data_IF_928198081832
#
_entry.id   IF_928198081832
#
_cell.length_a   1.000
_cell.length_b   1.000
_cell.length_c   1.000
_cell.angle_alpha   90.00
_cell.angle_beta   90.00
_cell.angle_gamma   90.00
#
_symmetry.space_group_name_H-M   'P 1'
#
loop_
_entity.id
_entity.type
_entity.pdbx_description
1 polymer ?
#
# COMPACT_ATOMS: atom_id res chain seq x y z
N UNK A 1 11.31 6.84 36.81
CA UNK A 1 11.95 6.95 35.25
C UNK A 1 11.39 6.35 34.41
N UNK A 2 10.34 6.92 33.73
CA UNK A 2 9.54 6.34 32.15
C UNK A 2 11.12 6.28 30.95
N UNK A 3 11.33 5.06 30.98
CA UNK A 3 12.69 4.79 29.87
C UNK A 3 12.12 5.81 28.47
N UNK A 4 13.39 6.30 28.12
CA UNK A 4 13.08 7.32 26.90
C UNK A 4 12.79 6.46 25.68
N UNK A 5 12.20 6.64 24.99
CA UNK A 5 11.58 6.25 23.61
C UNK A 5 12.79 5.84 22.47
N UNK A 6 12.91 4.37 22.64
CA UNK A 6 13.85 3.92 21.63
C UNK A 6 12.73 3.15 20.38
N UNK A 7 13.50 3.71 19.43
CA UNK A 7 12.70 3.48 18.11
C UNK A 7 12.93 1.96 17.13
N UNK A 8 14.44 1.57 17.73
CA UNK A 8 15.16 0.32 17.02
C UNK A 8 14.46 -0.48 18.26
N UNK A 9 13.93 -0.69 19.05
CA UNK A 9 13.36 -1.58 19.85
C UNK A 9 12.18 -1.49 19.70
N UNK A 10 11.65 -0.38 19.32
CA UNK A 10 10.05 -0.53 19.16
C UNK A 10 9.94 -1.11 17.82
N UNK A 11 10.72 -0.64 16.49
CA UNK A 11 10.28 -1.59 15.37
C UNK A 11 10.99 -2.54 15.26
N UNK A 12 12.08 -3.45 16.58
CA UNK A 12 12.30 -5.33 16.34
C UNK A 12 11.19 -5.48 17.02
N UNK A 13 10.57 -4.87 17.97
CA UNK A 13 8.61 -5.52 18.86
C UNK A 13 7.73 -5.59 17.53
N UNK A 14 7.52 -4.52 17.10
CA UNK A 14 6.39 -4.53 15.97
C UNK A 14 6.39 -5.76 14.93
N UNK A 15 7.81 -5.72 14.43
CA UNK A 15 8.05 -7.28 13.84
C UNK A 15 8.03 -8.65 13.88
N UNK A 16 8.56 -8.52 15.40
CA UNK A 16 8.65 -9.72 16.24
C UNK A 16 7.05 -10.14 16.49
N UNK A 17 6.37 -9.68 17.02
CA UNK A 17 5.04 -9.26 17.74
C UNK A 17 3.41 -8.73 17.44
N UNK A 18 4.12 -8.32 16.35
CA UNK A 18 2.43 -7.79 15.46
C UNK A 18 2.72 -8.23 14.05
N UNK A 19 3.50 -8.52 13.66
CA UNK A 19 3.71 -8.49 11.95
C UNK A 19 3.70 -9.95 11.91
N UNK A 20 5.11 -10.88 12.25
CA UNK A 20 5.07 -12.18 11.98
C UNK A 20 3.87 -13.17 12.71
N UNK A 21 3.01 -12.57 13.63
CA UNK A 21 2.23 -13.52 14.26
C UNK A 21 1.12 -13.44 13.16
N UNK A 22 0.78 -12.43 12.03
CA UNK A 22 0.14 -12.33 10.94
C UNK A 22 0.37 -12.91 10.00
N UNK A 23 1.57 -14.02 9.96
CA UNK A 23 1.60 -15.23 8.99
C UNK A 23 2.70 -14.40 7.71
N UNK A 24 3.50 -13.08 7.89
CA UNK A 24 4.36 -12.74 7.49
C UNK A 24 5.82 -13.41 7.61
N UNK A 25 6.29 -14.27 6.63
CA UNK A 25 7.10 -14.98 7.43
C UNK A 25 7.98 -15.16 5.88
N UNK A 26 8.01 -14.23 4.79
CA UNK A 26 9.06 -13.56 4.08
C UNK A 26 10.56 -13.60 4.06
N UNK A 27 11.91 -13.60 4.84
CA UNK A 27 12.65 -12.88 4.89
C UNK A 27 12.93 -11.54 3.96
N UNK A 28 13.12 -11.48 3.07
CA UNK A 28 13.07 -10.05 2.60
C UNK A 28 11.99 -9.08 2.83
N UNK A 29 10.92 -9.46 3.50
CA UNK A 29 10.08 -7.92 3.63
C UNK A 29 10.07 -8.10 5.15
N UNK A 30 10.64 -8.78 5.92
CA UNK A 30 10.77 -8.77 7.39
C UNK A 30 12.11 -7.80 7.37
N UNK A 31 13.15 -8.46 6.40
CA UNK A 31 14.45 -7.60 6.92
C UNK A 31 14.60 -6.18 5.75
N UNK A 32 13.35 -6.08 5.05
CA UNK A 32 13.24 -4.52 4.18
C UNK A 32 12.39 -3.50 5.72
N UNK A 33 11.81 -4.12 6.65
CA UNK A 33 11.05 -3.31 7.56
C UNK A 33 12.07 -3.46 8.71
N UNK A 34 12.72 -3.96 8.51
CA UNK A 34 14.25 -3.39 9.37
C UNK A 34 15.01 -2.16 9.03
N UNK A 35 14.45 -1.96 7.84
CA UNK A 35 15.96 -1.49 7.03
C UNK A 35 15.07 0.17 6.83
N UNK A 36 13.94 -0.14 6.32
CA UNK A 36 12.87 0.69 5.65
C UNK A 36 12.66 1.50 7.07
N UNK A 37 12.52 3.25 7.50
CA UNK A 37 11.88 3.84 8.83
C UNK A 37 10.87 3.89 8.84
N UNK A 38 9.88 3.63 9.20
CA UNK A 38 8.59 4.09 9.18
C UNK A 38 8.24 5.05 9.64
N UNK A 39 8.90 5.39 11.08
CA UNK A 39 8.82 6.62 11.82
C UNK A 39 9.20 7.96 10.75
N UNK A 40 10.29 7.97 9.68
CA UNK A 40 10.51 8.80 8.45
C UNK A 40 9.32 9.11 7.60
N UNK A 41 8.30 8.76 7.50
CA UNK A 41 7.02 8.86 6.87
C UNK A 41 5.99 9.23 7.30
N UNK A 42 6.14 9.29 9.11
CA UNK A 42 5.18 9.82 9.61
C UNK A 42 5.01 10.92 10.21
N UNK A 43 3.90 11.94 10.22
CA UNK A 43 3.61 13.08 10.53
C UNK A 43 4.89 13.35 11.95
N UNK A 44 5.51 14.40 12.28
CA UNK A 44 6.09 14.69 13.37
C UNK A 44 5.47 14.11 14.70
N UNK A 45 4.09 14.29 14.89
CA UNK A 45 3.48 14.55 16.13
C UNK A 45 2.95 12.73 16.35
N UNK A 46 3.66 11.80 15.20
CA UNK A 46 3.03 10.57 15.34
C UNK A 46 4.16 10.01 15.37
N UNK A 47 5.17 10.28 15.41
CA UNK A 47 6.74 9.25 15.13
C UNK A 47 7.03 8.51 16.58
N UNK A 48 6.55 8.72 17.72
CA UNK A 48 6.34 7.61 18.77
C UNK A 48 5.17 6.51 18.63
N UNK A 49 4.08 5.98 17.97
CA UNK A 49 3.14 5.83 17.71
C UNK A 49 3.53 4.94 16.32
N UNK A 50 4.99 5.54 15.35
CA UNK A 50 4.58 4.70 14.05
C UNK A 50 5.05 3.10 14.15
N UNK A 51 5.43 2.57 15.25
CA UNK A 51 5.40 0.78 15.17
C UNK A 51 4.48 0.81 15.75
N UNK A 52 3.67 1.34 16.26
CA UNK A 52 2.12 0.53 17.05
C UNK A 52 1.09 0.15 15.91
N UNK A 53 0.47 -0.41 15.85
CA UNK A 53 -0.68 -1.70 15.73
C UNK A 53 -2.06 -1.14 15.55
N UNK A 54 -1.88 0.31 14.69
CA UNK A 54 -2.49 1.33 14.67
C UNK A 54 -2.49 2.27 13.15
N UNK A 55 -3.50 2.50 12.59
CA UNK A 55 -3.89 3.81 11.71
C UNK A 55 -2.70 4.91 12.20
N UNK A 56 -1.53 5.64 11.36
CA UNK A 56 -1.51 6.62 11.83
C UNK A 56 -2.38 7.89 10.87
N UNK A 57 -2.66 9.05 11.54
CA UNK A 57 -3.27 9.99 10.64
C UNK A 57 -2.44 11.08 10.11
N UNK A 58 -2.74 11.21 9.00
CA UNK A 58 -2.09 12.27 7.76
C UNK A 58 -3.41 13.62 7.72
N UNK A 59 -2.63 14.52 6.75
CA UNK A 59 -3.27 15.64 6.67
C UNK A 59 -4.27 15.13 5.49
N UNK A 60 -5.41 15.76 5.50
CA UNK A 60 -6.66 16.01 5.15
C UNK A 60 -7.88 14.74 5.44
N UNK A 61 -7.79 14.11 6.71
CA UNK A 61 -8.26 13.28 6.88
C UNK A 61 -7.95 11.95 6.65
N UNK A 62 -6.87 11.88 5.60
CA UNK A 62 -6.14 10.65 5.23
C UNK A 62 -5.44 9.64 6.73
N UNK A 63 -5.07 8.65 6.18
CA UNK A 63 -4.26 7.62 7.13
C UNK A 63 -3.17 6.82 6.51
N UNK A 64 -2.04 6.32 7.26
CA UNK A 64 -1.31 5.26 6.69
C UNK A 64 -2.23 3.93 7.20
N UNK A 65 -2.16 3.18 6.41
CA UNK A 65 -2.51 1.33 6.72
C UNK A 65 -1.41 1.06 7.98
N UNK A 66 -2.13 0.46 8.83
CA UNK A 66 -1.72 -0.49 9.82
C UNK A 66 0.00 -1.12 9.04
N UNK A 67 0.84 -1.12 10.46
CA UNK A 67 2.30 -1.78 9.88
C UNK A 67 1.82 -3.57 9.41
N UNK A 68 0.95 -4.12 9.91
CA UNK A 68 0.59 -5.68 9.53
C UNK A 68 0.11 -5.79 8.40
N UNK A 69 -0.90 -4.67 7.67
CA UNK A 69 -1.07 -4.80 6.83
C UNK A 69 -0.75 -4.54 5.67
N UNK A 70 0.32 -3.20 5.58
CA UNK A 70 1.28 -3.26 4.52
C UNK A 70 2.29 -4.17 4.46
N UNK A 71 2.66 -4.70 5.73
CA UNK A 71 3.78 -6.13 5.38
C UNK A 71 3.32 -7.26 5.35
N UNK A 72 2.19 -7.43 5.27
CA UNK A 72 1.24 -8.56 4.82
C UNK A 72 1.12 -8.38 3.33
N UNK A 73 0.27 -7.32 2.42
CA UNK A 73 0.54 -7.08 1.29
C UNK A 73 1.60 -7.77 0.58
N UNK A 74 3.18 -7.07 0.73
CA UNK A 74 3.89 -7.41 0.40
C UNK A 74 4.30 -8.91 0.54
N UNK A 75 4.40 -9.69 1.70
CA UNK A 75 4.44 -10.89 2.02
C UNK A 75 3.90 -11.51 0.85
N UNK A 76 2.22 -11.43 0.61
CA UNK A 76 1.50 -11.78 -0.73
C UNK A 76 1.58 -11.55 -1.65
N UNK A 77 1.93 -10.31 -2.08
CA UNK A 77 2.14 -9.89 -3.45
C UNK A 77 3.56 -10.79 -4.12
N UNK A 78 4.06 -11.51 -3.83
CA UNK A 78 5.59 -11.85 -3.88
C UNK A 78 6.49 -11.12 -5.03
N UNK A 79 6.70 -10.02 -4.72
CA UNK A 79 7.12 -8.79 -5.49
C UNK A 79 8.82 -9.83 -6.21
N UNK A 80 9.12 -8.94 -7.46
CA UNK A 80 9.96 -9.41 -8.39
C UNK A 80 11.09 -8.01 -8.16
N UNK A 81 12.36 -8.19 -8.66
CA UNK A 81 12.94 -7.24 -8.63
C UNK A 81 12.77 -6.58 -10.15
N UNK A 82 12.33 -7.02 -11.09
CA UNK A 82 12.12 -6.75 -12.46
C UNK A 82 10.83 -6.25 -12.42
N UNK A 83 9.53 -6.05 -11.71
CA UNK A 83 8.55 -5.72 -11.76
C UNK A 83 8.43 -4.32 -11.91
N UNK A 84 7.11 -4.04 -12.91
CA UNK A 84 6.83 -2.13 -12.63
C UNK A 84 5.60 -2.17 -12.14
N UNK A 85 5.45 -1.41 -11.35
CA UNK A 85 4.46 -1.44 -10.20
C UNK A 85 3.61 0.16 -10.65
N UNK A 86 1.93 -0.16 -10.27
CA UNK A 86 1.40 1.29 -10.24
C UNK A 86 0.63 1.10 -8.62
N UNK A 87 0.99 1.86 -7.86
CA UNK A 87 0.21 2.00 -6.67
C UNK A 87 -0.87 3.82 -6.70
N UNK A 88 -2.33 3.23 -6.44
CA UNK A 88 -2.92 3.91 -6.12
C UNK A 88 -2.92 4.58 -4.92
N UNK A 89 -2.82 6.57 -3.98
CA UNK A 89 -2.96 6.33 -2.58
C UNK A 89 -1.85 6.57 -2.22
N UNK A 90 -0.90 7.21 -2.39
CA UNK A 90 0.38 7.46 -2.48
C UNK A 90 0.76 7.67 -0.73
N UNK A 91 -0.57 8.44 0.07
CA UNK A 91 -0.85 8.81 1.31
C UNK A 91 0.78 10.17 1.48
N UNK A 92 1.36 8.96 2.71
CA UNK A 92 3.19 9.27 3.34
C UNK A 92 4.00 8.92 2.02
N UNK A 93 3.64 8.04 1.21
CA UNK A 93 4.61 7.41 0.64
C UNK A 93 5.50 5.97 0.97
N UNK A 94 4.87 5.38 2.18
CA UNK A 94 5.65 4.37 2.77
C UNK A 94 5.72 3.31 2.13
N UNK A 95 4.64 2.92 1.69
CA UNK A 95 4.32 1.91 1.01
C UNK A 95 5.10 2.06 -0.16
N UNK A 96 5.04 3.22 -1.17
CA UNK A 96 6.00 3.72 -2.37
C UNK A 96 7.08 3.09 -1.89
N UNK A 97 7.62 3.52 -1.24
CA UNK A 97 9.30 3.29 -0.44
C UNK A 97 9.60 1.51 -0.48
N UNK A 98 8.58 0.93 0.15
CA UNK A 98 8.57 -0.42 0.57
C UNK A 98 8.64 -1.04 -1.03
N UNK A 99 7.38 -0.86 -2.09
CA UNK A 99 7.69 -1.05 -2.95
C UNK A 99 8.58 -1.15 -3.96
N UNK A 100 9.59 0.10 -3.66
CA UNK A 100 10.47 0.39 -4.78
C UNK A 100 11.51 -0.32 -4.31
N UNK A 101 11.79 -0.54 -2.96
CA UNK A 101 13.07 -1.74 -2.93
C UNK A 101 12.89 -3.10 -3.07
N UNK A 102 11.82 -3.62 -3.61
CA UNK A 102 11.59 -5.00 -3.61
C UNK A 102 11.02 -4.87 -5.61
N UNK A 103 10.65 -3.68 -6.82
CA UNK A 103 10.50 -4.15 -7.86
C UNK A 103 11.92 -2.78 -8.95
N UNK A 104 11.57 -3.29 -10.06
CA UNK A 104 12.88 -2.46 -10.61
C UNK A 104 11.89 -0.44 -11.03
N UNK A 105 10.20 -0.18 -10.95
CA UNK A 105 10.28 0.93 -10.83
C UNK A 105 8.77 0.82 -9.97
N UNK A 106 8.35 2.29 -9.73
CA UNK A 106 7.27 2.59 -8.70
C UNK A 106 6.44 3.66 -9.67
N UNK A 107 5.07 3.43 -9.78
CA UNK A 107 4.98 4.86 -10.10
C UNK A 107 3.51 4.78 -9.53
N UNK A 108 3.53 5.84 -8.48
CA UNK A 108 2.55 5.81 -7.83
C UNK A 108 1.54 7.47 -7.71
N UNK A 109 0.22 7.31 -7.99
CA UNK A 109 -0.94 8.33 -7.65
C UNK A 109 -1.49 8.75 -6.66
N UNK A 110 -1.46 9.59 -6.36
CA UNK A 110 -2.21 10.63 -5.51
C UNK A 110 -2.91 11.72 -5.94
N UNK A 111 -3.96 11.90 -5.31
CA UNK A 111 -5.24 12.68 -5.90
C UNK A 111 -4.88 14.08 -4.87
N UNK A 112 -4.85 13.97 -3.63
CA UNK A 112 -4.74 15.06 -3.02
C UNK A 112 -3.49 15.75 -2.67
N UNK A 113 -3.36 17.33 -3.76
CA UNK A 113 -1.80 18.24 -3.48
C UNK A 113 -1.37 18.24 -2.30
N UNK A 114 -2.06 17.97 -1.10
CA UNK A 114 -1.12 18.16 0.08
C UNK A 114 -0.62 16.88 0.29
N UNK A 115 -0.91 15.87 0.17
CA UNK A 115 -0.10 14.45 0.50
C UNK A 115 0.50 14.22 -0.95
N UNK A 116 0.75 14.46 -1.84
CA UNK A 116 1.38 14.96 -3.27
C UNK A 116 2.56 15.45 -2.70
N UNK A 117 2.77 16.47 -1.96
CA UNK A 117 3.60 17.36 -1.68
C UNK A 117 4.20 16.90 -0.49
N UNK A 118 3.73 15.87 0.31
CA UNK A 118 4.32 15.58 1.69
C UNK A 118 5.06 14.02 1.50
N UNK A 119 4.40 13.17 0.48
CA UNK A 119 5.23 11.89 0.30
C UNK A 119 6.23 12.28 -0.96
N UNK A 120 5.99 13.07 -1.55
CA UNK A 120 7.26 13.47 -2.73
C UNK A 120 8.74 13.74 -1.82
N UNK A 121 8.30 14.87 -1.06
CA UNK A 121 9.85 15.22 0.11
C UNK A 121 10.20 14.35 0.92
N UNK A 122 9.40 13.34 1.31
CA UNK A 122 9.63 11.82 2.18
C UNK A 122 10.17 10.94 1.37
N UNK A 123 10.07 10.54 0.19
CA UNK A 123 10.20 9.60 -0.70
C UNK A 123 12.19 10.58 -1.62
N UNK A 124 12.39 11.57 -1.82
CA UNK A 124 13.43 12.26 -1.87
C UNK A 124 14.35 12.48 -0.58
N UNK A 125 13.90 12.17 0.44
CA UNK A 125 14.40 12.23 1.39
C UNK A 125 15.15 10.79 1.83
N UNK A 126 14.15 9.84 1.65
CA UNK A 126 14.73 8.31 1.80
C UNK A 126 15.52 8.08 0.63
N UNK A 127 15.78 8.71 -1.03
CA UNK A 127 16.48 8.04 -1.90
C UNK A 127 16.15 7.23 -2.21
N UNK A 128 14.69 7.67 -3.24
CA UNK A 128 14.07 6.50 -3.81
C UNK A 128 13.91 7.04 -5.15
N UNK A 129 14.94 6.61 -6.00
CA UNK A 129 14.80 7.10 -7.40
C UNK A 129 14.45 6.41 -8.40
N UNK A 130 13.73 5.10 -8.00
CA UNK A 130 13.21 4.36 -8.90
C UNK A 130 11.34 4.83 -8.58
N UNK A 131 11.09 5.38 -7.68
CA UNK A 131 9.63 5.83 -6.96
C UNK A 131 9.24 7.35 -7.60
N UNK A 132 8.33 7.44 -8.99
CA UNK A 132 7.53 8.54 -9.19
C UNK A 132 6.27 8.84 -8.35
N UNK A 133 6.45 9.97 -8.18
CA UNK A 133 4.95 10.09 -7.61
C UNK A 133 4.12 11.25 -8.38
N UNK A 134 3.05 11.13 -8.41
CA UNK A 134 2.47 11.89 -9.85
C UNK A 134 0.54 12.24 -8.94
N UNK A 135 0.92 13.69 -8.90
CA UNK A 135 -0.58 14.39 -8.71
C UNK A 135 -1.53 13.86 -9.86
N UNK A 136 -2.89 13.04 -9.63
CA UNK A 136 -3.58 11.93 -10.27
C UNK A 136 -4.31 11.38 -9.54
N UNK A 137 -5.87 11.33 -10.26
CA UNK A 137 -6.93 10.51 -9.77
C UNK A 137 -6.87 9.24 -10.51
N UNK A 138 -6.26 8.38 -9.27
CA UNK A 138 -5.92 7.00 -9.72
C UNK A 138 -7.08 5.79 -9.89
N UNK A 139 -8.56 6.80 -10.03
CA UNK A 139 -9.57 5.09 -10.11
C UNK A 139 -9.29 4.62 -11.57
N UNK A 140 -8.83 5.41 -12.26
CA UNK A 140 -8.84 4.93 -13.60
C UNK A 140 -7.13 4.58 -14.15
N UNK A 141 -6.25 4.29 -13.00
CA UNK A 141 -4.91 4.07 -13.33
C UNK A 141 -3.88 4.80 -14.31
N UNK A 142 -3.31 4.62 -14.59
CA UNK A 142 -2.30 5.07 -15.77
C UNK A 142 -2.53 4.58 -17.01
N UNK A 143 -2.96 4.51 -17.89
CA UNK A 143 -3.00 3.67 -18.97
C UNK A 143 -1.95 3.88 -19.74
N UNK A 144 -1.44 5.44 -20.09
CA UNK A 144 -0.21 5.35 -21.34
C UNK A 144 1.02 5.10 -20.40
N UNK A 145 1.60 4.75 -19.51
CA UNK A 145 2.26 3.87 -18.53
C UNK A 145 2.36 2.29 -18.36
N UNK A 146 0.82 1.86 -18.87
CA UNK A 146 0.32 0.32 -18.91
C UNK A 146 1.49 -0.51 -20.18
N UNK A 147 1.42 -1.68 -19.72
CA UNK A 147 0.94 -2.77 -18.59
C UNK A 147 1.98 -2.62 -17.26
N UNK A 148 1.26 -3.08 -16.45
CA UNK A 148 1.82 -3.12 -14.85
C UNK A 148 2.10 -4.31 -14.51
N UNK A 149 3.34 -4.81 -14.35
CA UNK A 149 3.43 -6.47 -13.80
C UNK A 149 2.73 -6.54 -12.12
N UNK A 150 2.31 -5.13 -11.70
CA UNK A 150 1.76 -5.26 -10.12
C UNK A 150 1.25 -4.09 -10.16
N UNK A 151 -0.20 -3.99 -9.41
CA UNK A 151 -0.86 -2.70 -9.35
C UNK A 151 -1.40 -2.69 -7.76
N UNK A 152 -1.37 -2.01 -6.73
CA UNK A 152 -1.63 -2.12 -5.62
C UNK A 152 -2.45 -0.74 -5.27
N UNK A 153 -3.60 -0.91 -4.47
CA UNK A 153 -4.57 0.03 -4.28
C UNK A 153 -4.46 -0.02 -2.54
N UNK A 154 -3.98 0.99 -2.17
CA UNK A 154 -2.73 1.32 -0.97
C UNK A 154 -4.44 2.01 -0.01
N UNK A 155 -5.58 1.04 0.04
CA UNK A 155 -6.80 1.87 0.46
C UNK A 155 -7.68 0.75 0.28
N UNK A 156 -9.35 0.74 0.75
CA UNK A 156 -10.00 0.13 0.09
C UNK A 156 -10.95 0.67 -1.23
N UNK A 157 -11.28 0.43 -1.44
CA UNK A 157 -12.77 0.11 -2.82
C UNK A 157 -13.79 -0.92 -2.32
N UNK A 158 -14.82 -0.39 -2.99
CA UNK A 158 -16.19 -0.76 -3.10
C UNK A 158 -16.04 -2.46 -3.92
N UNK A 159 -15.38 -2.29 -5.15
CA UNK A 159 -15.36 -3.31 -5.93
C UNK A 159 -13.36 -3.06 -6.63
N UNK A 160 -12.62 -3.99 -7.22
CA UNK A 160 -11.81 -3.58 -8.40
C UNK A 160 -11.76 -3.37 -9.59
N UNK A 161 -11.67 -1.96 -10.52
CA UNK A 161 -12.12 -1.74 -11.52
C UNK A 161 -11.85 -2.61 -12.97
N UNK A 162 -12.65 -2.70 -13.34
CA UNK A 162 -12.02 -3.58 -14.50
C UNK A 162 -10.84 -2.70 -15.62
N UNK A 163 -11.13 -1.26 -15.26
CA UNK A 163 -9.97 -0.29 -15.82
C UNK A 163 -8.82 -0.29 -15.08
N UNK A 164 -8.58 -1.13 -13.92
CA UNK A 164 -6.96 -1.89 -13.55
C UNK A 164 -6.72 -3.11 -13.75
N UNK A 165 -7.52 -3.77 -14.19
CA UNK A 165 -7.32 -5.04 -14.58
C UNK A 165 -7.09 -5.45 -15.73
N UNK A 166 -7.23 -4.13 -16.33
CA UNK A 166 -7.19 -4.27 -18.09
C UNK A 166 -5.55 -3.41 -18.21
N UNK A 167 -5.10 -2.89 -17.25
CA UNK A 167 -3.42 -2.58 -17.23
C UNK A 167 -2.46 -3.75 -16.81
N UNK A 168 -2.74 -4.34 -16.35
CA UNK A 168 -1.56 -5.61 -15.87
C UNK A 168 -1.52 -6.68 -17.31
N UNK A 169 -0.23 -6.91 -16.83
CA UNK A 169 0.70 -7.51 -17.80
C UNK A 169 0.01 -9.17 -18.08
N UNK A 170 -0.06 -10.21 -19.06
CA UNK A 170 0.36 -11.51 -18.67
C UNK A 170 0.61 -11.36 -17.32
N UNK A 171 -0.06 -12.55 -16.45
CA UNK A 171 0.74 -12.46 -15.33
C UNK A 171 1.05 -11.79 -14.18
N UNK A 172 0.40 -10.90 -14.34
CA UNK A 172 0.56 -9.55 -13.44
C UNK A 172 -0.70 -9.44 -12.40
N UNK A 173 -0.34 -8.83 -11.24
CA UNK A 173 -1.20 -9.37 -9.95
C UNK A 173 -1.40 -7.81 -9.45
N UNK A 174 -2.99 -7.95 -8.72
CA UNK A 174 -3.72 -6.64 -8.37
C UNK A 174 -3.89 -6.83 -6.66
N UNK A 175 -3.32 -6.38 -6.25
CA UNK A 175 -3.81 -6.26 -4.73
C UNK A 175 -4.74 -4.75 -4.27
N UNK A 176 -6.08 -5.04 -3.47
CA UNK A 176 -7.24 -4.24 -3.32
C UNK A 176 -7.34 -4.58 -1.75
N UNK A 177 -8.33 -4.01 -0.68
CA UNK A 177 -9.05 -4.16 0.19
C UNK A 177 -10.63 -4.09 -0.34
N UNK A 178 -11.25 -4.93 -0.48
CA UNK A 178 -12.65 -4.73 -1.43
C UNK A 178 -13.52 -5.01 -0.01
N UNK A 179 -14.51 -4.26 -0.59
CA UNK A 179 -15.76 -4.32 0.33
C UNK A 179 -16.20 -3.50 0.96
N UNK A 180 -17.36 -3.54 2.11
CA UNK A 180 -17.71 -2.09 2.68
C UNK A 180 -17.79 -2.77 3.91
N UNK A 181 -17.44 -1.60 5.33
CA UNK A 181 -17.27 -1.58 6.83
C UNK A 181 -18.95 -2.23 6.99
N UNK A 182 -18.72 -3.26 8.04
CA UNK A 182 -17.75 -3.97 8.44
C UNK A 182 -16.96 -5.01 7.95
N UNK A 183 -17.31 -5.10 6.55
CA UNK A 183 -16.59 -6.37 6.18
C UNK A 183 -15.94 -6.46 4.84
N UNK A 184 -14.71 -6.31 5.07
CA UNK A 184 -13.48 -5.94 4.15
C UNK A 184 -12.87 -7.18 4.12
N UNK A 185 -11.91 -7.06 2.57
CA UNK A 185 -10.60 -8.41 2.50
C UNK A 185 -9.41 -7.94 1.64
N UNK A 186 -8.68 -8.16 1.82
CA UNK A 186 -7.67 -8.03 1.23
C UNK A 186 -7.87 -8.91 -0.39
N UNK A 187 -7.67 -8.60 -1.36
CA UNK A 187 -8.33 -9.68 -2.29
C UNK A 187 -7.10 -9.20 -3.71
N UNK A 188 -6.46 -10.32 -4.30
CA UNK A 188 -5.42 -10.55 -4.56
C UNK A 188 -5.92 -11.15 -6.40
N UNK A 189 -5.96 -10.65 -7.18
CA UNK A 189 -6.34 -10.57 -8.33
C UNK A 189 -4.95 -11.07 -9.81
N UNK A 190 -5.09 -12.11 -10.12
CA UNK A 190 -3.98 -12.81 -11.03
C UNK A 190 -4.83 -12.42 -12.32
N UNK A 191 -3.65 -12.01 -13.24
CA UNK A 191 -3.96 -11.68 -14.96
C UNK A 191 -3.66 -13.26 -15.62
N UNK A 192 -4.33 -14.38 -15.67
CA UNK A 192 -3.89 -15.50 -16.48
C UNK A 192 -3.68 -15.85 -17.98
N UNK A 193 -3.83 -14.75 -18.06
CA UNK A 193 -3.71 -14.77 -20.19
C UNK A 193 -5.53 -14.78 -21.03
N UNK A 194 -5.22 -14.21 -21.58
CA UNK A 194 -6.43 -14.16 -22.45
C UNK A 194 -8.06 -13.60 -21.53
N UNK A 195 -7.37 -12.07 -21.17
CA UNK A 195 -8.60 -11.59 -20.44
C UNK A 195 -9.65 -12.49 -19.03
N UNK A 196 -8.51 -13.00 -18.96
CA UNK A 196 -9.04 -14.06 -17.88
C UNK A 196 -8.17 -13.56 -16.41
N UNK A 197 -9.07 -13.56 -15.13
CA UNK A 197 -8.41 -13.51 -13.74
C UNK A 197 -9.09 -14.61 -13.06
N UNK A 198 -8.10 -14.57 -11.69
CA UNK A 198 -7.97 -15.68 -10.62
C UNK A 198 -8.27 -14.41 -9.41
N UNK A 199 -8.91 -14.99 -8.73
CA UNK A 199 -9.50 -13.85 -6.96
C UNK A 199 -9.28 -14.60 -6.00
N UNK A 200 -8.34 -14.50 -5.38
CA UNK A 200 -8.40 -15.19 -3.96
C UNK A 200 -8.67 -14.02 -2.56
N UNK A 201 -9.14 -14.37 -1.86
CA UNK A 201 -9.25 -13.11 -0.58
C UNK A 201 -8.67 -14.19 0.41
N UNK A 202 -7.40 -14.03 0.58
CA UNK A 202 -7.00 -14.84 2.30
C UNK A 202 -7.04 -14.34 3.42
N UNK A 203 -7.40 -13.15 3.57
CA UNK A 203 -7.42 -12.31 5.30
C UNK A 203 -8.57 -11.33 5.19
N UNK A 204 -9.26 -11.05 6.37
CA UNK A 204 -10.47 -10.00 6.35
C UNK A 204 -9.63 -9.06 7.23
N UNK A 205 -9.33 -7.59 6.94
CA UNK A 205 -8.85 -6.20 7.36
C UNK A 205 -10.24 -5.43 6.93
N UNK A 206 -10.02 -4.22 7.50
CA UNK A 206 -10.23 -2.69 7.38
C UNK A 206 -9.60 -1.96 7.04
N UNK A 207 -9.72 -0.77 5.82
CA UNK A 207 -9.36 0.05 5.54
C UNK A 207 -9.76 1.14 4.93
N UNK A 208 -9.67 2.57 5.49
CA UNK A 208 -10.29 3.83 4.66
C UNK A 208 -10.47 3.41 3.27
N UNK A 209 -11.56 4.56 2.80
CA UNK A 209 -11.86 4.36 1.33
C UNK A 209 -10.92 5.36 0.22
N UNK A 210 -10.25 4.79 -0.50
CA UNK A 210 -9.83 5.41 -1.50
C UNK A 210 -10.83 6.27 -2.34
N UNK A 211 -9.79 7.66 -2.31
CA UNK A 211 -11.06 8.62 -2.96
C UNK A 211 -11.07 8.41 -4.54
N UNK A 212 -12.19 9.02 -5.10
CA UNK A 212 -12.31 8.92 -6.70
C UNK A 212 -13.03 7.42 -7.03
N UNK A 213 -13.14 6.34 -6.37
CA UNK A 213 -13.87 5.39 -6.16
C UNK A 213 -15.46 5.04 -6.17
N UNK A 214 -16.47 5.09 -7.24
CA UNK A 214 -17.84 4.94 -6.94
C UNK A 214 -18.30 4.18 -6.12
N UNK A 215 -19.17 4.29 -5.01
CA UNK A 215 -20.01 3.26 -4.61
C UNK A 215 -20.97 2.63 -5.72
N UNK A 216 -21.06 1.63 -5.37
CA UNK A 216 -22.42 0.51 -5.58
C UNK A 216 -23.57 1.34 -5.34
N UNK A 217 -24.40 2.04 -6.58
CA UNK A 217 -25.47 2.43 -6.12
C UNK A 217 -26.75 1.28 -5.23
N UNK A 218 -26.66 1.65 -4.52
CA UNK A 218 -27.31 1.16 -3.14
C UNK A 218 -29.04 1.45 -3.19
N UNK A 219 -29.65 0.36 -4.14
CA UNK A 219 -30.74 0.40 -4.29
C UNK A 219 -31.74 0.40 -2.70
N UNK A 220 -32.52 1.83 -2.50
CA UNK A 220 -33.48 1.59 -1.56
C UNK A 220 -34.92 0.81 -2.55
N UNK A 221 -35.02 -0.17 -1.59
CA UNK A 221 -36.87 -0.67 -1.98
C UNK A 221 -37.73 0.69 -1.03
#
# INVERSE_FOLDING_TARGET
>A
MIPAFDPHQARFNMIEQQIRPWDVNKPQVLELLGRVHRNDFVPDAYKELAFADMEIPLPEGQCMLTPKVEARILNDLNLKPTDRVLEVGTGSGFMAALLGHLSASVLTLEVNPILFEYAKRRLSSAQMPNVEVRLADGSKGALNEAPFDVIVLSGSVPEVPSALLNQLAPGGRLFAIVGQDPVMRGQFVTHTGSQTFEVAQPWDTLAPRLIGFKEPSQFHF
#
